data_IF_710795509921
#
_entry.id   IF_710795509921
#
_cell.length_a   1.000
_cell.length_b   1.000
_cell.length_c   1.000
_cell.angle_alpha   90.00
_cell.angle_beta   90.00
_cell.angle_gamma   90.00
#
_symmetry.space_group_name_H-M   'P 1'
#
loop_
_entity.id
_entity.type
_entity.pdbx_description
1 polymer ?
#
# COMPACT_ATOMS: atom_id res chain seq x y z
N UNK A 1 15.96 2.40 1.00
CA UNK A 1 16.74 2.18 2.39
C UNK A 1 16.57 0.31 2.58
N UNK A 2 17.43 -0.31 3.24
CA UNK A 2 17.79 -1.83 3.58
C UNK A 2 16.79 -2.48 4.97
N UNK A 3 16.69 -1.27 5.50
CA UNK A 3 16.18 -1.50 6.90
C UNK A 3 14.82 -0.25 7.24
N UNK A 4 13.80 -0.70 8.08
CA UNK A 4 12.78 0.30 8.05
C UNK A 4 13.23 0.29 10.39
N UNK A 5 13.77 -0.57 10.53
CA UNK A 5 14.06 -0.74 12.15
C UNK A 5 16.05 -0.63 12.26
N UNK A 6 15.87 0.08 13.55
CA UNK A 6 17.03 0.15 14.04
C UNK A 6 16.94 0.24 15.33
N UNK A 7 17.45 -0.89 16.08
CA UNK A 7 17.29 -1.26 17.93
C UNK A 7 15.77 -0.91 18.05
N UNK A 8 15.08 -0.47 19.00
CA UNK A 8 13.77 -0.04 19.51
C UNK A 8 13.65 1.15 18.52
N UNK A 9 13.80 1.49 17.31
CA UNK A 9 13.41 2.84 16.75
C UNK A 9 12.22 1.88 15.63
N UNK A 10 11.18 1.82 15.18
CA UNK A 10 10.95 1.71 13.90
C UNK A 10 10.25 2.78 12.77
N UNK A 11 10.12 3.11 11.82
CA UNK A 11 9.29 3.94 11.00
C UNK A 11 8.32 3.29 10.48
N UNK A 12 7.53 3.89 10.36
CA UNK A 12 5.60 3.88 10.15
C UNK A 12 4.78 4.20 9.23
N UNK A 13 4.26 4.04 7.83
CA UNK A 13 4.07 4.66 7.19
C UNK A 13 4.65 5.43 6.31
N UNK A 14 4.61 6.56 4.98
CA UNK A 14 5.01 7.22 4.38
C UNK A 14 7.17 7.25 4.47
N UNK A 15 7.05 7.56 5.89
CA UNK A 15 8.70 7.57 6.49
C UNK A 15 9.13 6.28 6.28
N UNK A 16 8.73 5.02 6.08
CA UNK A 16 9.45 3.78 6.11
C UNK A 16 9.12 3.83 4.40
N UNK A 17 8.03 4.18 3.65
CA UNK A 17 7.29 3.30 2.65
C UNK A 17 6.70 4.14 2.00
N UNK A 18 6.81 5.23 1.29
CA UNK A 18 5.71 6.11 0.87
C UNK A 18 5.27 5.46 -0.75
N UNK A 19 4.34 5.00 -0.89
CA UNK A 19 3.98 4.04 -2.04
C UNK A 19 3.00 5.83 -3.07
N UNK A 20 3.88 5.68 -4.16
CA UNK A 20 3.77 6.78 -4.91
C UNK A 20 2.34 7.45 -4.97
N UNK A 21 2.45 8.87 -4.73
CA UNK A 21 0.99 9.60 -4.94
C UNK A 21 0.06 9.01 -5.25
N UNK A 22 0.31 8.91 -6.79
CA UNK A 22 -0.55 8.17 -7.85
C UNK A 22 -1.37 6.88 -7.45
N UNK A 23 -1.38 6.25 -6.34
CA UNK A 23 -2.55 4.88 -5.98
C UNK A 23 -3.51 5.54 -4.67
N UNK A 24 -3.08 6.76 -4.05
CA UNK A 24 -4.46 7.52 -3.20
C UNK A 24 -3.91 6.71 -2.40
N UNK A 25 -3.21 5.45 -1.68
CA UNK A 25 -3.24 4.45 -0.49
C UNK A 25 -2.31 5.01 0.44
N UNK A 26 -1.99 6.00 0.52
CA UNK A 26 -0.98 6.23 1.92
C UNK A 26 -1.93 5.95 3.17
N UNK A 27 -2.89 6.59 3.59
CA UNK A 27 -3.36 6.28 4.75
C UNK A 27 -3.87 4.62 5.05
N UNK A 28 -4.43 4.25 3.99
CA UNK A 28 -4.74 2.78 4.19
C UNK A 28 -3.46 1.89 4.29
N UNK A 29 -2.20 2.27 3.90
CA UNK A 29 -1.14 1.53 4.12
C UNK A 29 -0.41 2.01 5.60
N UNK A 30 -0.76 2.92 6.14
CA UNK A 30 -0.44 3.40 7.19
C UNK A 30 -0.86 3.28 8.43
N UNK A 31 -2.44 2.83 8.50
CA UNK A 31 -3.54 2.20 9.11
C UNK A 31 -2.81 0.50 9.68
N UNK A 32 -2.74 -0.12 8.04
CA UNK A 32 -2.30 -1.79 8.06
C UNK A 32 -0.74 -1.40 9.02
N UNK A 33 -0.13 -0.68 8.43
CA UNK A 33 1.28 -1.03 9.16
C UNK A 33 1.06 -0.62 10.84
N UNK A 34 0.44 0.24 10.86
CA UNK A 34 0.54 0.20 12.42
C UNK A 34 -0.61 -0.47 12.79
N UNK A 35 -1.20 -1.02 12.58
CA UNK A 35 -1.88 -2.41 12.92
C UNK A 35 -1.03 -3.70 13.04
N UNK A 36 0.05 -3.97 12.29
CA UNK A 36 1.08 -5.36 12.43
C UNK A 36 2.11 -4.97 13.06
N UNK A 37 2.38 -3.55 12.92
CA UNK A 37 3.27 -3.27 14.52
C UNK A 37 2.88 -3.44 15.79
N UNK A 38 1.97 -3.21 15.93
CA UNK A 38 1.36 -3.38 17.07
C UNK A 38 0.35 -4.67 17.50
N UNK A 39 0.41 -5.40 16.49
CA UNK A 39 0.05 -6.69 16.93
C UNK A 39 1.36 -7.47 16.79
N UNK A 40 2.51 -7.28 16.83
CA UNK A 40 4.03 -7.94 16.69
C UNK A 40 4.56 -7.60 17.73
N UNK A 41 4.30 -6.55 18.63
CA UNK A 41 4.94 -6.22 19.71
C UNK A 41 3.79 -6.49 20.98
N UNK A 42 2.62 -6.62 20.59
CA UNK A 42 1.77 -7.40 21.60
C UNK A 42 1.78 -8.23 21.76
N UNK A 43 2.55 -9.78 20.72
CA UNK A 43 2.80 -11.20 20.70
C UNK A 43 3.99 -11.33 21.26
N UNK A 44 5.09 -10.16 21.11
CA UNK A 44 6.32 -10.28 21.80
C UNK A 44 6.67 -9.16 22.87
N UNK A 45 5.94 -9.07 24.05
CA UNK A 45 6.70 -8.46 24.77
C UNK A 45 7.51 -8.08 25.74
N UNK A 46 8.72 -9.57 25.75
CA UNK A 46 9.81 -9.54 25.96
C UNK A 46 11.08 -9.57 24.87
N UNK A 47 10.37 -9.28 23.64
CA UNK A 47 11.19 -9.13 22.39
C UNK A 47 11.15 -8.39 21.25
N UNK A 48 11.28 -6.90 21.98
CA UNK A 48 10.40 -6.02 20.85
C UNK A 48 11.50 -6.17 19.72
N UNK A 49 12.88 -6.17 19.72
CA UNK A 49 13.76 -6.07 18.26
C UNK A 49 13.23 -7.80 17.60
N UNK A 50 12.53 -8.88 17.89
CA UNK A 50 11.92 -9.81 16.93
C UNK A 50 10.30 -9.52 17.20
N UNK A 51 10.11 -8.77 17.30
CA UNK A 51 9.06 -7.69 16.56
C UNK A 51 9.10 -6.69 15.51
N UNK A 52 9.54 -5.94 15.35
CA UNK A 52 10.14 -4.91 14.71
C UNK A 52 10.72 -6.23 13.26
N UNK A 53 11.60 -7.16 13.50
CA UNK A 53 11.93 -7.80 12.10
C UNK A 53 10.47 -8.40 11.51
N UNK A 54 10.11 -9.12 12.46
CA UNK A 54 8.91 -9.49 11.89
C UNK A 54 7.35 -8.62 11.21
N UNK A 55 7.22 -7.47 11.72
CA UNK A 55 6.96 -6.27 11.45
C UNK A 55 7.72 -6.18 9.52
N UNK A 56 9.04 -5.75 9.70
CA UNK A 56 9.43 -5.59 8.68
C UNK A 56 9.34 -6.50 7.30
N UNK A 57 9.57 -7.97 8.03
CA UNK A 57 8.74 -8.86 7.02
C UNK A 57 7.83 -8.97 6.18
N UNK A 58 6.88 -8.63 6.98
CA UNK A 58 5.75 -8.71 6.82
C UNK A 58 5.29 -7.67 5.76
N UNK A 59 5.85 -6.56 6.18
CA UNK A 59 5.24 -5.49 5.15
C UNK A 59 6.14 -4.84 4.07
N UNK A 60 7.14 -5.58 4.12
CA UNK A 60 8.53 -5.97 2.39
C UNK A 60 7.56 -6.48 1.99
N UNK A 61 7.00 -7.39 1.90
CA UNK A 61 6.21 -8.19 0.70
C UNK A 61 5.52 -7.39 0.13
N UNK A 62 4.24 -7.22 1.00
CA UNK A 62 3.11 -6.21 0.75
C UNK A 62 3.41 -5.23 -0.19
N UNK A 63 4.52 -4.07 0.35
CA UNK A 63 4.84 -2.64 -0.20
C UNK A 63 5.57 -2.88 -1.36
N UNK A 64 6.29 -3.81 -1.41
CA UNK A 64 6.89 -4.14 -2.92
C UNK A 64 6.27 -4.46 -4.00
N UNK A 65 5.11 -5.37 -3.63
CA UNK A 65 3.99 -5.38 -4.52
C UNK A 65 3.25 -4.07 -4.90
N UNK A 66 3.06 -3.82 -3.92
CA UNK A 66 2.24 -1.84 -4.43
C UNK A 66 2.72 -1.27 -5.07
N UNK A 67 4.45 -0.89 -4.75
CA UNK A 67 5.37 -0.32 -4.86
C UNK A 67 5.78 -0.64 -6.50
N UNK A 68 5.89 -2.11 -7.50
CA UNK A 68 5.55 -2.36 -8.40
C UNK A 68 4.51 -2.15 -9.36
N UNK A 69 3.28 -2.32 -8.60
CA UNK A 69 1.86 -2.10 -9.08
C UNK A 69 1.78 -0.17 -9.69
N UNK A 70 2.29 0.59 -8.64
CA UNK A 70 2.48 1.39 -8.70
C UNK A 70 3.29 2.32 -9.93
N UNK A 71 4.15 1.74 -10.02
CA UNK A 71 4.68 2.29 -11.26
C UNK A 71 4.63 1.72 -12.52
N UNK A 72 4.12 0.38 -12.79
CA UNK A 72 3.22 0.26 -13.88
C UNK A 72 1.93 1.18 -13.64
N UNK A 73 1.48 1.93 -13.45
CA UNK A 73 0.12 2.85 -13.61
C UNK A 73 0.65 4.16 -13.91
N UNK A 74 2.22 4.39 -13.40
CA UNK A 74 2.67 5.76 -13.64
C UNK A 74 2.48 6.10 -15.20
N UNK A 75 3.16 5.14 -15.90
CA UNK A 75 3.66 4.90 -17.29
C UNK A 75 1.90 5.34 -18.45
N UNK A 76 1.18 4.45 -17.66
CA UNK A 76 -0.26 4.95 -17.98
C UNK A 76 -1.03 6.37 -17.41
N UNK A 77 -0.92 6.75 -16.68
CA UNK A 77 -1.11 8.30 -16.15
C UNK A 77 -0.25 9.47 -16.28
N UNK A 78 0.97 9.20 -16.82
CA UNK A 78 1.74 10.34 -17.67
C UNK A 78 2.47 9.36 -18.79
N UNK A 79 1.78 9.70 -20.38
CA UNK A 79 1.91 9.03 -21.34
C UNK A 79 2.43 10.03 -21.93
N UNK A 80 4.02 9.93 -22.18
CA UNK A 80 5.47 10.92 -23.24
C UNK A 80 4.90 11.17 -24.08
N UNK A 81 3.79 10.57 -24.62
CA UNK A 81 3.36 10.58 -26.31
C UNK A 81 1.65 11.13 -26.56
N UNK A 82 1.78 11.74 -28.08
CA UNK A 82 0.79 13.03 -28.06
C UNK A 82 -0.59 11.72 -28.34
N UNK A 83 -0.35 10.51 -28.69
CA UNK A 83 -1.24 9.67 -28.69
C UNK A 83 -1.86 8.74 -27.37
N UNK A 84 -1.04 8.89 -26.69
CA UNK A 84 -1.09 8.14 -25.21
C UNK A 84 -1.85 9.36 -24.88
N UNK A 85 -1.30 10.66 -24.58
CA UNK A 85 -2.37 12.19 -23.66
C UNK A 85 -3.64 11.78 -24.45
N UNK A 86 -3.90 11.69 -25.91
CA UNK A 86 -5.42 11.78 -26.63
C UNK A 86 -6.33 10.30 -26.16
N UNK A 87 -5.72 9.38 -25.87
CA UNK A 87 -6.58 7.90 -25.33
C UNK A 87 -6.72 8.50 -23.58
N UNK A 88 -5.69 8.68 -22.83
CA UNK A 88 -6.19 8.60 -21.77
C UNK A 88 -6.84 10.08 -21.50
N UNK A 89 -6.89 10.97 -21.83
CA UNK A 89 -8.40 12.24 -22.05
C UNK A 89 -9.04 11.72 -22.46
N UNK A 90 -9.36 11.29 -23.32
CA UNK A 90 -10.30 10.63 -23.87
C UNK A 90 -11.09 9.59 -22.66
N UNK A 91 -10.29 8.69 -21.97
CA UNK A 91 -10.82 7.94 -21.31
C UNK A 91 -11.25 8.70 -19.87
N UNK A 92 -10.45 9.43 -19.85
CA UNK A 92 -11.33 10.39 -18.22
C UNK A 92 -12.37 11.24 -18.52
N UNK A 93 -12.67 11.33 -19.85
CA UNK A 93 -13.54 12.21 -20.34
C UNK A 93 -15.16 10.88 -20.29
N UNK A 94 -14.43 9.65 -20.57
CA UNK A 94 -15.68 8.85 -20.40
C UNK A 94 -16.11 8.12 -18.91
N UNK A 95 -15.14 8.40 -17.91
CA UNK A 95 -15.19 8.20 -16.78
C UNK A 95 -16.88 9.33 -15.91
N UNK A 96 -16.49 10.26 -16.83
CA UNK A 96 -17.55 11.52 -16.28
C UNK A 96 -18.98 10.84 -16.48
N UNK A 97 -18.91 9.77 -17.54
CA UNK A 97 -20.28 9.17 -17.58
C UNK A 97 -20.67 8.13 -16.39
N UNK A 98 -21.25 8.48 -15.52
CA UNK A 98 -22.13 7.59 -13.89
C UNK A 98 -22.23 6.64 -14.19
N UNK A 99 -22.64 6.11 -15.05
CA UNK A 99 -22.74 4.31 -15.81
C UNK A 99 -21.67 3.52 -16.24
N UNK A 100 -20.85 4.15 -16.98
CA UNK A 100 -19.38 3.68 -17.60
C UNK A 100 -18.26 3.53 -16.24
N UNK A 101 -18.32 4.30 -15.08
CA UNK A 101 -18.08 4.09 -13.85
C UNK A 101 -18.23 3.16 -13.27
N UNK A 102 -18.99 2.50 -13.11
CA UNK A 102 -20.37 1.38 -12.54
C UNK A 102 -19.65 0.49 -13.12
N UNK A 103 -19.57 0.27 -14.53
CA UNK A 103 -19.38 -0.86 -15.15
C UNK A 103 -18.02 -1.20 -14.81
N UNK A 104 -17.16 -0.37 -15.22
CA UNK A 104 -15.82 -0.52 -15.12
C UNK A 104 -15.24 -0.69 -13.83
N UNK A 105 -15.39 -0.42 -12.82
CA UNK A 105 -14.95 -0.17 -11.35
C UNK A 105 -15.37 -1.37 -10.50
N UNK A 106 -16.19 -1.76 -11.31
CA UNK A 106 -16.98 -3.92 -10.93
C UNK A 106 -16.42 -4.25 -9.79
N UNK A 107 -16.57 -4.39 -8.68
CA UNK A 107 -16.12 -4.98 -7.59
C UNK A 107 -14.72 -5.30 -7.25
N UNK A 108 -13.78 -4.66 -7.78
CA UNK A 108 -12.62 -4.39 -7.52
C UNK A 108 -11.99 -3.49 -6.45
N UNK A 109 -12.68 -2.95 -6.29
CA UNK A 109 -12.28 -1.66 -5.10
C UNK A 109 -12.06 -1.98 -3.78
N UNK A 110 -11.98 -3.38 -3.05
CA UNK A 110 -11.90 -3.85 -2.01
C UNK A 110 -10.40 -4.73 -2.35
N UNK A 111 -9.27 -4.21 -2.72
CA UNK A 111 -8.16 -5.53 -2.05
C UNK A 111 -8.07 -5.37 -1.05
N UNK A 112 -8.52 -7.20 -0.94
CA UNK A 112 -8.95 -7.82 -0.03
C UNK A 112 -7.00 -7.73 1.02
N UNK A 113 -6.91 -6.94 1.49
CA UNK A 113 -5.81 -7.70 2.52
C UNK A 113 -5.69 -8.33 3.61
N UNK A 114 -5.05 -9.67 3.26
CA UNK A 114 -4.76 -10.44 4.32
C UNK A 114 -4.00 -10.19 5.49
N UNK A 115 -4.50 -9.64 6.74
CA UNK A 115 -4.19 -9.36 8.01
C UNK A 115 -3.85 -10.08 8.42
N UNK A 116 -2.78 -10.13 9.10
CA UNK A 116 -2.40 -11.53 10.38
C UNK A 116 -3.34 -11.37 11.58
N UNK A 117 -3.85 -11.97 11.93
CA UNK A 117 -5.04 -12.05 13.33
C UNK A 117 -3.82 -11.73 14.46
N UNK A 118 -4.01 -11.11 15.56
CA UNK A 118 -3.77 -10.77 16.55
C UNK A 118 -4.54 -10.93 17.47
N UNK A 119 -6.08 -11.43 17.81
CA UNK A 119 -7.08 -11.73 18.37
C UNK A 119 -7.00 -12.77 19.02
N UNK A 120 -6.21 -12.96 20.54
CA UNK A 120 -6.16 -14.35 21.26
C UNK A 120 -4.95 -14.10 22.30
N UNK A 121 -4.03 -13.00 22.57
CA UNK A 121 -2.92 -12.27 23.09
C UNK A 121 -3.86 -11.83 24.37
N UNK A 122 -4.64 -12.98 25.62
CA UNK A 122 -4.27 -12.80 27.03
C UNK A 122 -2.76 -13.25 27.83
#
# INVERSE_FOLDING_TARGET
MNAWSRGRVALVGDTAFCPSLLAGQGSALAMMAAYVLAGELSKRKQSPLEALERYEQWLRYFILERQAAAEQFADSFVPETRFGLFVRNQVTKAFSIAFVARLILGRSVLDRINLPNYSGCN
#
